data_IF_299528006133
#
_entry.id   IF_299528006133
#
_cell.length_a   1.000
_cell.length_b   1.000
_cell.length_c   1.000
_cell.angle_alpha   90.00
_cell.angle_beta   90.00
_cell.angle_gamma   90.00
#
_symmetry.space_group_name_H-M   'P 1'
#
loop_
_entity.id
_entity.type
_entity.pdbx_description
1 polymer ?
#
# COMPACT_ATOMS: atom_id res chain seq x y z
N UNK A 1 -19.39 11.19 18.96
CA UNK A 1 -19.72 9.88 19.19
C UNK A 1 -19.39 8.72 17.88
N UNK A 2 -18.59 7.95 18.01
CA UNK A 2 -18.02 6.96 17.40
C UNK A 2 -19.00 5.98 16.20
N UNK A 3 -19.57 6.77 14.96
CA UNK A 3 -20.24 5.47 14.57
C UNK A 3 -19.60 4.58 14.15
N UNK A 4 -19.08 3.18 14.85
CA UNK A 4 -18.32 1.87 14.28
C UNK A 4 -18.54 1.44 12.91
N UNK A 5 -18.27 1.99 11.88
CA UNK A 5 -18.57 1.11 10.47
C UNK A 5 -18.76 -0.49 10.91
N UNK A 6 -19.84 -1.27 10.55
CA UNK A 6 -20.71 -2.25 10.67
C UNK A 6 -20.32 -3.39 10.23
N UNK A 7 -19.38 -4.51 10.86
CA UNK A 7 -18.52 -5.76 10.71
C UNK A 7 -19.28 -6.13 9.00
N UNK A 8 -20.83 -5.81 9.27
CA UNK A 8 -21.71 -6.13 7.91
C UNK A 8 -21.31 -5.74 6.34
N UNK A 9 -20.65 -4.84 6.52
CA UNK A 9 -20.45 -3.63 5.54
C UNK A 9 -19.19 -4.33 4.74
N UNK A 10 -18.17 -4.72 5.25
CA UNK A 10 -16.87 -5.59 5.13
C UNK A 10 -17.12 -6.80 4.36
N UNK A 11 -18.14 -7.46 4.88
CA UNK A 11 -18.62 -8.67 4.87
C UNK A 11 -19.92 -8.53 3.13
N UNK A 12 -20.13 -7.58 3.43
CA UNK A 12 -21.18 -7.49 1.73
C UNK A 12 -20.18 -7.39 0.92
N UNK A 13 -19.15 -6.48 0.98
CA UNK A 13 -18.01 -6.23 -0.02
C UNK A 13 -17.39 -7.47 -0.91
N UNK A 14 -17.24 -8.12 -0.07
CA UNK A 14 -15.98 -9.53 -0.39
C UNK A 14 -17.23 -10.65 -0.58
N UNK A 15 -18.02 -10.46 -0.24
CA UNK A 15 -19.68 -11.63 -0.71
C UNK A 15 -19.72 -11.30 -2.12
N UNK A 16 -20.38 -10.10 -2.43
CA UNK A 16 -20.11 -9.30 -3.58
C UNK A 16 -19.45 -10.09 -5.05
N UNK A 17 -17.78 -9.33 -4.19
CA UNK A 17 -16.96 -9.50 -5.58
C UNK A 17 -16.43 -11.29 -5.40
N UNK A 18 -16.78 -11.95 -4.37
CA UNK A 18 -16.60 -13.45 -4.25
C UNK A 18 -17.91 -14.39 -4.67
N UNK A 19 -18.67 -13.85 -5.18
CA UNK A 19 -20.07 -14.34 -6.27
C UNK A 19 -19.88 -14.36 -7.08
N UNK A 20 -18.89 -13.91 -8.06
CA UNK A 20 -18.97 -13.54 -9.95
C UNK A 20 -19.93 -12.90 -10.29
N UNK A 21 -21.32 -12.59 -9.57
CA UNK A 21 -22.12 -11.70 -10.08
C UNK A 21 -21.66 -9.84 -10.32
N UNK A 22 -20.38 -9.60 -10.73
CA UNK A 22 -20.33 -8.53 -10.67
C UNK A 22 -20.85 -7.93 -11.53
N UNK A 23 -22.01 -7.35 -11.48
CA UNK A 23 -23.07 -6.38 -12.62
C UNK A 23 -21.87 -4.92 -12.51
N UNK A 24 -21.68 -4.96 -13.61
CA UNK A 24 -20.52 -3.57 -13.88
C UNK A 24 -21.66 -2.33 -14.56
N UNK A 25 -22.77 -1.80 -13.18
CA UNK A 25 -23.33 -0.78 -12.80
C UNK A 25 -22.66 0.19 -12.65
N UNK A 26 -22.68 1.61 -13.38
CA UNK A 26 -22.40 2.61 -12.73
C UNK A 26 -22.87 3.37 -12.02
N UNK A 27 -24.15 2.75 -11.47
CA UNK A 27 -25.07 3.50 -10.27
C UNK A 27 -24.05 2.96 -8.89
N UNK A 28 -23.39 2.26 -8.96
CA UNK A 28 -21.99 1.77 -7.52
C UNK A 28 -20.95 2.66 -7.26
N UNK A 29 -20.96 3.19 -8.38
CA UNK A 29 -19.71 4.23 -8.40
C UNK A 29 -20.01 4.73 -7.26
N UNK A 30 -20.64 5.90 -6.81
CA UNK A 30 -20.88 7.10 -6.13
C UNK A 30 -21.02 6.31 -4.56
N UNK A 31 -21.45 5.10 -4.40
CA UNK A 31 -21.66 4.16 -2.74
C UNK A 31 -19.80 4.02 -2.77
N UNK A 32 -19.13 3.47 -3.80
CA UNK A 32 -17.82 2.73 -3.74
C UNK A 32 -16.98 4.00 -3.12
N UNK A 33 -17.64 4.90 -3.85
CA UNK A 33 -16.48 6.50 -3.47
C UNK A 33 -16.34 7.08 -1.98
N UNK A 34 -17.48 7.20 -1.82
CA UNK A 34 -18.08 7.48 -0.52
C UNK A 34 -17.65 6.27 0.53
N UNK A 35 -17.71 4.99 0.34
CA UNK A 35 -17.27 4.37 1.49
C UNK A 35 -15.63 4.28 1.11
N UNK A 36 -14.86 5.04 0.62
CA UNK A 36 -13.55 4.61 -0.19
C UNK A 36 -12.57 5.95 0.60
N UNK A 37 -13.34 7.02 0.77
CA UNK A 37 -13.17 8.63 1.48
C UNK A 37 -13.38 8.20 2.73
N UNK A 38 -14.29 7.41 3.43
CA UNK A 38 -14.63 7.34 4.90
C UNK A 38 -13.91 6.57 5.34
N UNK A 39 -13.64 5.48 4.90
CA UNK A 39 -11.92 4.49 5.36
C UNK A 39 -10.92 5.02 5.28
N UNK A 40 -10.65 5.97 4.51
CA UNK A 40 -9.55 6.71 4.10
C UNK A 40 -9.42 8.03 5.07
N UNK A 41 -10.37 8.97 5.24
CA UNK A 41 -10.46 9.80 6.26
C UNK A 41 -10.37 8.85 7.74
N UNK A 42 -11.09 7.83 7.86
CA UNK A 42 -10.97 7.18 9.03
C UNK A 42 -9.13 6.39 9.36
N UNK A 43 -8.56 6.53 8.79
CA UNK A 43 -6.88 5.93 9.09
C UNK A 43 -7.05 4.89 8.73
N UNK A 44 -8.02 3.94 8.13
CA UNK A 44 -8.10 3.04 7.92
C UNK A 44 -7.60 2.22 6.80
N UNK A 45 -7.01 0.69 6.38
CA UNK A 45 -6.45 0.62 5.68
C UNK A 45 -7.30 0.28 4.42
N UNK A 46 -7.15 0.77 3.35
CA UNK A 46 -8.04 0.07 1.98
C UNK A 46 -8.21 -0.86 1.18
N UNK A 47 -9.27 -1.87 1.48
CA UNK A 47 -9.34 -3.24 0.84
C UNK A 47 -9.23 -3.12 -0.39
N UNK A 48 -7.83 -4.33 -1.00
CA UNK A 48 -7.62 -4.16 -2.24
C UNK A 48 -8.80 -4.79 -3.38
N UNK A 49 -9.75 -5.11 -2.72
CA UNK A 49 -10.97 -5.55 -3.95
C UNK A 49 -11.75 -4.66 -4.55
N UNK A 50 -12.32 -3.97 -3.17
CA UNK A 50 -13.49 -3.21 -3.50
C UNK A 50 -12.23 -1.68 -4.65
N UNK A 51 -11.54 -1.61 -4.45
CA UNK A 51 -10.29 -0.74 -4.57
C UNK A 51 -9.77 -1.27 -6.19
N UNK A 52 -9.67 -2.56 -6.59
CA UNK A 52 -9.78 -2.93 -8.07
C UNK A 52 -10.97 -2.65 -8.83
N UNK A 53 -12.46 -3.15 -8.15
CA UNK A 53 -13.30 -2.55 -8.52
C UNK A 53 -13.83 -1.54 -9.07
N UNK A 54 -13.37 -0.53 -7.97
CA UNK A 54 -13.97 1.03 -8.54
C UNK A 54 -13.11 1.15 -9.93
N UNK A 55 -11.55 0.94 -9.87
CA UNK A 55 -10.98 1.42 -10.49
C UNK A 55 -11.25 0.50 -11.88
N UNK A 56 -11.88 -0.70 -12.17
CA UNK A 56 -12.69 -1.09 -13.43
C UNK A 56 -13.90 -0.92 -13.69
N UNK A 57 -14.64 0.06 -12.88
CA UNK A 57 -15.60 0.83 -13.04
C UNK A 57 -15.08 2.21 -13.94
N UNK A 58 -14.29 2.75 -13.30
CA UNK A 58 -13.86 3.71 -13.87
C UNK A 58 -13.35 3.41 -15.66
N UNK A 59 -12.46 2.56 -15.80
CA UNK A 59 -11.97 1.79 -17.06
C UNK A 59 -13.10 2.01 -18.16
N UNK A 60 -14.32 1.20 -17.45
CA UNK A 60 -15.59 0.87 -18.21
C UNK A 60 -16.06 2.05 -18.35
N UNK A 61 -16.34 3.03 -17.18
CA UNK A 61 -16.97 4.78 -17.33
C UNK A 61 -16.25 5.56 -17.03
N UNK A 62 -15.00 6.13 -18.26
CA UNK A 62 -13.83 7.00 -17.91
C UNK A 62 -14.73 8.49 -17.50
N UNK A 63 -15.53 8.85 -18.31
CA UNK A 63 -16.41 9.84 -17.16
C UNK A 63 -16.78 10.30 -15.87
N UNK A 64 -17.01 9.41 -15.08
CA UNK A 64 -17.00 9.16 -13.85
C UNK A 64 -16.09 8.89 -13.10
N UNK A 65 -14.81 8.85 -13.55
CA UNK A 65 -13.21 8.56 -13.24
C UNK A 65 -12.99 9.91 -11.64
N UNK A 66 -13.05 9.62 -10.64
CA UNK A 66 -12.45 10.75 -9.78
C UNK A 66 -11.08 10.10 -9.46
N UNK A 67 -10.24 11.18 -9.49
CA UNK A 67 -8.93 11.95 -9.61
C UNK A 67 -8.71 11.78 -8.14
N UNK A 68 -9.43 12.30 -7.34
CA UNK A 68 -9.37 12.22 -5.49
C UNK A 68 -9.45 10.81 -5.16
N UNK A 69 -10.49 9.97 -5.63
CA UNK A 69 -10.71 8.67 -5.12
C UNK A 69 -9.23 7.76 -5.93
N UNK A 70 -8.97 8.18 -7.16
CA UNK A 70 -7.85 7.22 -7.38
C UNK A 70 -6.58 7.61 -6.64
N UNK A 71 -6.13 8.95 -6.00
CA UNK A 71 -5.16 9.45 -5.37
C UNK A 71 -5.15 8.29 -4.02
N UNK A 72 -6.25 8.46 -3.35
CA UNK A 72 -6.52 7.61 -1.91
C UNK A 72 -6.40 6.13 -2.49
N UNK A 73 -6.59 5.64 -2.91
CA UNK A 73 -6.35 4.56 -3.45
C UNK A 73 -4.78 3.83 -3.68
N UNK A 74 -4.04 4.75 -4.65
CA UNK A 74 -2.61 4.30 -5.23
C UNK A 74 -2.40 4.96 -3.62
N UNK A 75 -1.92 5.85 -2.65
CA UNK A 75 -1.44 6.22 -1.69
C UNK A 75 -1.52 4.99 -0.74
N UNK A 76 -2.68 4.83 -0.47
CA UNK A 76 -3.21 4.05 0.20
C UNK A 76 -2.83 2.27 -0.22
N UNK A 77 -2.27 2.01 -1.04
CA UNK A 77 -2.26 0.52 -2.04
C UNK A 77 -0.23 0.36 -1.94
N UNK A 78 0.41 2.10 -1.82
CA UNK A 78 1.52 2.20 -1.77
C UNK A 78 2.24 1.40 -0.42
N UNK A 79 1.45 1.44 0.62
CA UNK A 79 1.71 1.25 2.01
C UNK A 79 0.99 0.01 1.96
N UNK A 80 0.70 -0.42 1.51
CA UNK A 80 0.30 -2.17 1.50
C UNK A 80 1.66 -2.87 1.22
N UNK A 81 1.55 -3.81 1.63
CA UNK A 81 2.60 -5.45 1.14
C UNK A 81 2.73 -5.72 0.02
N UNK A 82 3.27 -6.11 -0.89
CA UNK A 82 3.43 -7.09 -2.21
C UNK A 82 2.72 -6.47 -3.16
N UNK A 83 2.14 -6.34 -4.22
CA UNK A 83 2.00 -5.78 -5.42
C UNK A 83 0.79 -5.55 -5.73
N UNK A 84 0.04 -4.94 -4.61
CA UNK A 84 -1.39 -4.02 -4.48
C UNK A 84 -1.33 -2.58 -5.59
N UNK A 85 -0.13 -2.12 -5.02
CA UNK A 85 -0.17 -1.08 -5.88
C UNK A 85 -0.16 -1.16 -7.51
N UNK A 86 0.87 -2.08 -8.03
CA UNK A 86 0.90 -2.24 -9.38
C UNK A 86 -0.40 -2.85 -10.14
N UNK A 87 -1.24 -3.36 -9.10
CA UNK A 87 -2.28 -4.15 -9.54
C UNK A 87 -3.37 -2.99 -9.69
N UNK A 88 -3.41 -2.01 -8.89
CA UNK A 88 -4.36 -0.85 -9.12
C UNK A 88 -3.59 0.13 -10.06
N UNK A 89 -2.59 0.21 -10.15
CA UNK A 89 -1.65 1.23 -10.92
C UNK A 89 -2.11 0.83 -12.83
N UNK A 90 -1.97 -0.93 -13.23
CA UNK A 90 -2.04 -1.48 -14.42
C UNK A 90 -3.74 -0.92 -15.17
N UNK A 91 -4.60 -1.20 -13.89
CA UNK A 91 -6.25 -0.79 -14.27
C UNK A 91 -6.30 0.40 -14.44
N UNK A 92 -5.77 1.53 -14.03
CA UNK A 92 -6.32 3.34 -13.98
C UNK A 92 -6.55 3.43 -15.62
N UNK A 93 -7.89 4.33 -15.57
CA UNK A 93 -7.80 4.66 -17.43
C UNK A 93 -6.64 5.60 -17.69
N UNK A 94 -6.17 5.13 -19.04
CA UNK A 94 -5.32 5.96 -19.35
C UNK A 94 -5.26 7.75 -19.57
N UNK A 95 -6.44 8.06 -19.66
CA UNK A 95 -6.60 9.45 -18.94
C UNK A 95 -6.64 10.68 -17.69
N UNK A 96 -6.15 9.44 -16.79
CA UNK A 96 -5.75 9.66 -15.56
C UNK A 96 -4.25 9.97 -15.18
N UNK A 97 -3.57 9.57 -16.25
CA UNK A 97 -2.27 9.65 -16.35
C UNK A 97 -1.68 11.16 -16.63
N UNK A 98 -2.66 12.08 -16.92
CA UNK A 98 -2.60 13.46 -17.37
C UNK A 98 -2.64 14.31 -16.50
N UNK A 99 -3.22 13.79 -15.03
CA UNK A 99 -2.98 14.43 -14.05
C UNK A 99 -1.57 14.36 -13.17
N UNK A 100 -1.30 15.62 -13.09
CA UNK A 100 0.13 15.91 -12.24
C UNK A 100 -0.07 14.70 -10.95
N UNK A 101 -0.39 14.66 -10.17
CA UNK A 101 -0.63 14.28 -9.02
C UNK A 101 -0.70 12.72 -8.52
N UNK A 102 -1.12 12.35 -9.90
CA UNK A 102 -0.78 10.47 -9.92
C UNK A 102 0.26 10.30 -10.56
N UNK A 103 1.21 10.85 -11.54
CA UNK A 103 2.19 10.86 -11.32
C UNK A 103 3.45 11.45 -10.54
N UNK A 104 2.91 11.95 -9.75
CA UNK A 104 3.54 12.39 -8.96
C UNK A 104 4.09 10.98 -7.83
N UNK A 105 2.63 10.67 -7.36
CA UNK A 105 2.82 8.96 -6.45
C UNK A 105 3.39 8.12 -7.29
N UNK A 106 3.40 7.92 -8.70
CA UNK A 106 4.03 6.97 -9.43
C UNK A 106 5.88 7.48 -8.90
N UNK A 107 5.83 8.43 -8.78
CA UNK A 107 7.49 8.47 -8.76
C UNK A 107 7.78 8.43 -7.73
N UNK A 108 6.90 8.27 -6.19
CA UNK A 108 7.59 7.78 -5.05
C UNK A 108 7.15 6.72 -4.96
N UNK A 109 6.42 5.93 -5.81
CA UNK A 109 6.54 4.32 -6.25
C UNK A 109 7.27 4.21 -6.46
N UNK A 110 8.21 4.37 -7.66
CA UNK A 110 9.14 4.09 -8.06
C UNK A 110 10.53 4.05 -7.24
N UNK A 111 10.50 5.30 -6.50
CA UNK A 111 11.47 5.19 -5.23
C UNK A 111 11.89 4.42 -4.70
N UNK A 112 10.29 4.05 -3.79
CA UNK A 112 10.29 3.02 -2.79
C UNK A 112 10.24 1.73 -3.32
N UNK A 113 9.83 0.88 -4.20
CA UNK A 113 9.91 0.19 -5.09
C UNK A 113 11.12 -0.49 -5.36
N UNK A 114 12.38 1.09 -5.87
CA UNK A 114 14.11 1.12 -6.11
C UNK A 114 14.43 0.76 -4.68
N UNK A 115 14.09 0.63 -3.68
CA UNK A 115 14.36 1.11 -2.45
C UNK A 115 15.55 2.12 -2.22
N UNK A 116 15.16 3.21 -2.86
CA UNK A 116 15.55 4.53 -3.26
C UNK A 116 14.88 5.32 -1.76
N UNK A 117 15.20 5.17 -0.64
CA UNK A 117 13.96 5.54 0.59
C UNK A 117 14.88 7.05 0.93
N UNK A 118 16.15 7.22 0.77
CA UNK A 118 16.24 8.93 0.82
C UNK A 118 15.27 10.08 -0.25
N UNK A 119 15.48 9.71 -1.62
CA UNK A 119 14.86 10.25 -2.77
C UNK A 119 13.34 10.22 -2.76
N UNK A 120 12.81 8.71 -2.41
CA UNK A 120 11.60 8.57 -1.42
C UNK A 120 10.76 9.95 -0.58
N UNK A 121 11.50 9.98 0.18
CA UNK A 121 11.28 10.88 1.81
C UNK A 121 11.79 12.50 1.09
N UNK A 122 12.67 12.76 0.38
CA UNK A 122 11.97 14.35 -0.28
C UNK A 122 11.33 14.16 -1.16
N UNK A 123 10.95 13.65 -2.23
CA UNK A 123 9.62 13.49 -2.80
C UNK A 123 8.04 13.43 -1.52
N UNK A 124 8.06 12.46 -0.69
CA UNK A 124 7.29 12.71 0.42
C UNK A 124 6.83 13.88 1.20
N UNK A 125 8.29 14.70 1.06
CA UNK A 125 7.99 16.39 2.12
C UNK A 125 7.64 17.03 0.62
N UNK A 126 8.15 16.86 -0.89
CA UNK A 126 7.82 17.70 -1.77
C UNK A 126 6.25 18.02 -1.76
N UNK A 127 5.10 16.78 -1.64
CA UNK A 127 4.15 16.57 -2.13
C UNK A 127 3.26 16.32 -0.61
N UNK A 128 3.84 16.72 0.48
CA UNK A 128 3.40 16.25 1.55
C UNK A 128 1.90 17.01 2.18
N UNK A 129 1.50 18.35 1.65
CA UNK A 129 0.07 18.56 1.41
C UNK A 129 -1.11 17.85 0.54
N UNK A 130 -0.92 16.80 -0.54
CA UNK A 130 -1.67 16.04 -1.40
C UNK A 130 -1.31 14.92 -0.13
N UNK A 131 -0.22 14.22 0.30
CA UNK A 131 -0.15 13.25 0.82
C UNK A 131 -1.50 13.15 2.04
N UNK A 132 -1.19 14.54 2.86
CA UNK A 132 -2.16 14.49 4.24
C UNK A 132 -3.72 14.64 4.09
N UNK A 133 -3.63 15.23 2.88
CA UNK A 133 -5.14 15.21 2.38
C UNK A 133 -5.87 14.06 1.97
N UNK A 134 -4.91 12.84 1.12
CA UNK A 134 -5.70 12.06 0.62
C UNK A 134 -5.34 10.91 1.18
N UNK A 135 -4.33 10.84 2.20
CA UNK A 135 -3.80 9.54 3.31
C UNK A 135 -2.96 10.16 4.43
N UNK A 136 -3.87 10.67 5.20
CA UNK A 136 -3.33 11.18 6.95
C UNK A 136 -2.17 10.16 7.32
N UNK A 137 -2.47 9.12 7.45
CA UNK A 137 -1.25 7.93 7.99
C UNK A 137 -0.72 7.36 6.71
N UNK A 138 -0.04 8.00 6.18
CA UNK A 138 0.99 7.46 4.88
C UNK A 138 2.34 7.33 5.58
N UNK A 139 2.71 8.46 5.95
CA UNK A 139 3.77 8.21 6.78
C UNK A 139 4.14 6.93 7.77
N UNK A 140 2.77 7.05 8.38
CA UNK A 140 3.47 5.85 9.82
C UNK A 140 3.63 4.62 8.80
N UNK A 141 2.48 4.23 8.06
CA UNK A 141 2.27 3.50 6.95
C UNK A 141 3.48 2.55 6.32
N UNK A 142 3.68 3.70 5.59
CA UNK A 142 5.20 3.53 5.00
C UNK A 142 6.64 3.36 5.43
N UNK A 143 6.73 3.56 6.31
CA UNK A 143 7.43 3.07 7.98
C UNK A 143 7.82 1.85 8.27
N UNK A 144 6.22 1.15 8.32
CA UNK A 144 6.32 -0.27 8.59
C UNK A 144 6.55 -0.85 7.60
N UNK A 145 6.62 -0.64 6.44
CA UNK A 145 6.65 -1.58 4.95
C UNK A 145 8.42 -1.35 4.95
N UNK A 146 8.42 -0.48 5.20
CA UNK A 146 10.09 -0.26 4.85
C UNK A 146 10.91 -1.07 6.13
N UNK A 147 10.42 -1.00 7.18
CA UNK A 147 11.01 -1.85 8.51
C UNK A 147 10.85 -2.85 8.11
N UNK A 148 9.65 -3.98 7.47
CA UNK A 148 9.45 -5.14 7.33
C UNK A 148 10.58 -5.36 5.83
N UNK A 149 10.40 -4.62 4.84
CA UNK A 149 12.15 -4.30 3.81
C UNK A 149 12.79 -5.02 4.57
N UNK A 150 13.50 -4.33 5.37
CA UNK A 150 14.79 -3.96 6.50
C UNK A 150 14.93 -5.73 7.33
N UNK A 151 13.50 -5.80 8.09
CA UNK A 151 13.61 -6.98 8.88
C UNK A 151 14.17 -8.58 7.90
N UNK A 152 13.93 -7.99 6.67
CA UNK A 152 14.24 -9.72 5.93
C UNK A 152 15.06 -9.62 4.99
N UNK A 153 15.84 -8.37 4.96
CA UNK A 153 16.79 -7.89 4.28
C UNK A 153 18.30 -7.98 4.80
N UNK A 154 18.33 -7.39 6.41
CA UNK A 154 19.61 -7.48 7.39
C UNK A 154 18.79 -8.46 8.72
N UNK A 155 20.09 -8.66 8.83
CA UNK A 155 20.40 -9.59 10.26
C UNK A 155 21.00 -8.82 11.01
N UNK A 156 21.45 -7.78 10.77
CA UNK A 156 22.03 -6.79 11.63
C UNK A 156 21.93 -5.26 10.92
N UNK A 157 21.60 -4.11 11.50
CA UNK A 157 21.45 -2.68 11.35
C UNK A 157 22.20 -1.38 12.55
N UNK A 158 22.88 -0.85 12.01
CA UNK A 158 23.14 0.51 13.35
C UNK A 158 22.11 1.21 13.20
N UNK A 159 21.50 1.55 14.17
CA UNK A 159 20.86 2.80 14.54
C UNK A 159 20.94 3.43 13.61
N UNK A 160 21.50 4.46 13.68
CA UNK A 160 21.68 5.09 12.38
C UNK A 160 21.57 5.27 11.59
N UNK A 161 22.01 4.02 10.60
CA UNK A 161 21.16 3.50 9.27
C UNK A 161 19.69 3.43 9.01
N UNK A 162 19.16 2.68 10.77
CA UNK A 162 17.90 2.67 10.70
C UNK A 162 16.88 3.66 10.75
N UNK A 163 17.32 4.76 10.97
CA UNK A 163 17.11 5.88 11.79
C UNK A 163 17.33 6.52 10.25
N UNK A 164 17.80 6.73 9.56
CA UNK A 164 18.26 7.20 8.02
C UNK A 164 17.28 6.66 6.98
N UNK A 165 16.68 5.25 7.11
CA UNK A 165 15.69 5.13 6.06
C UNK A 165 14.37 5.17 6.34
N UNK A 166 14.11 5.14 7.51
CA UNK A 166 13.01 5.39 7.94
C UNK A 166 12.65 6.86 8.28
N UNK A 167 13.18 7.53 8.40
CA UNK A 167 13.40 9.00 9.07
C UNK A 167 12.67 9.51 9.78
N UNK A 168 13.51 8.40 11.07
CA UNK A 168 12.58 8.10 12.68
C UNK A 168 13.96 8.32 13.35
N UNK A 169 14.38 9.15 14.16
CA UNK A 169 15.55 9.13 15.19
C UNK A 169 15.03 8.51 16.49
N UNK A 170 13.68 8.20 17.11
CA UNK A 170 13.15 7.93 17.92
C UNK A 170 13.36 6.28 18.26
N UNK A 171 14.51 5.95 18.92
CA UNK A 171 14.61 4.56 18.97
C UNK A 171 13.42 3.40 19.39
N UNK A 172 12.75 4.07 20.43
CA UNK A 172 11.66 3.49 20.92
C UNK A 172 10.20 3.33 19.38
N UNK A 173 10.17 4.28 18.85
CA UNK A 173 9.27 4.21 17.52
C UNK A 173 10.15 3.70 16.61
N UNK A 174 11.28 3.25 16.23
CA UNK A 174 11.45 2.38 15.54
C UNK A 174 11.42 0.62 15.77
N UNK A 175 11.38 0.19 17.41
CA UNK A 175 11.07 -0.91 18.04
C UNK A 175 9.35 -0.80 17.64
N UNK A 176 8.22 -0.28 17.91
CA UNK A 176 7.32 -0.12 17.88
C UNK A 176 6.67 -0.47 16.26
N UNK A 177 7.73 0.02 15.49
CA UNK A 177 7.56 -0.37 13.83
C UNK A 177 7.53 -1.57 12.70
N UNK A 178 8.08 -2.38 14.04
CA UNK A 178 8.38 -3.93 13.30
C UNK A 178 8.84 -4.67 14.93
N UNK A 179 8.04 -5.75 15.37
CA UNK A 179 8.26 -6.70 16.47
C UNK A 179 9.86 -7.54 16.58
N UNK A 180 10.37 -7.79 15.22
CA UNK A 180 11.52 -8.50 15.11
C UNK A 180 13.06 -7.95 15.71
N UNK A 181 12.31 -6.59 15.73
CA UNK A 181 13.99 -5.65 16.15
C UNK A 181 13.78 -5.45 17.67
N UNK A 182 15.01 -6.37 17.94
CA UNK A 182 15.89 -6.12 19.55
C UNK A 182 17.02 -5.13 19.06
N UNK A 183 16.93 -4.30 20.42
CA UNK A 183 18.34 -3.64 19.86
C UNK A 183 19.53 -3.86 20.92
N UNK A 184 20.88 -4.29 20.84
CA UNK A 184 21.21 -4.08 20.87
C UNK A 184 22.46 -3.05 22.13
N UNK A 185 21.52 -2.67 22.80
CA UNK A 185 22.42 -1.17 23.40
C UNK A 185 23.91 -0.56 23.45
N UNK A 186 24.49 -1.83 23.97
CA UNK A 186 25.98 -1.80 23.88
C UNK A 186 26.87 -1.53 22.26
N UNK A 187 26.25 -1.99 21.49
CA UNK A 187 26.91 -2.20 20.56
C UNK A 187 26.38 -0.82 19.17
N UNK A 188 25.20 -0.20 19.68
CA UNK A 188 24.35 0.34 18.87
C UNK A 188 24.01 0.07 17.74
N UNK A 189 23.40 -1.50 17.63
CA UNK A 189 22.96 -2.49 16.49
C UNK A 189 21.69 -2.58 16.75
N UNK A 190 20.75 -2.53 15.71
CA UNK A 190 19.65 -3.55 15.60
C UNK A 190 19.84 -4.96 15.23
N UNK A 191 19.32 -5.84 15.78
CA UNK A 191 19.53 -7.56 15.84
C UNK A 191 18.10 -7.66 15.13
N UNK A 192 18.16 -8.48 14.21
CA UNK A 192 16.75 -8.46 13.17
C UNK A 192 16.89 -10.50 13.57
N UNK A 193 15.03 -10.60 14.79
CA UNK A 193 14.64 -12.07 14.57
C UNK A 193 15.16 -13.06 13.71
N UNK A 194 14.11 -12.37 12.87
CA UNK A 194 13.76 -13.29 11.47
C UNK A 194 15.59 -14.26 10.60
N UNK A 195 16.27 -13.75 10.72
CA UNK A 195 17.39 -14.20 10.76
C UNK A 195 18.46 -15.27 11.23
N UNK A 196 17.87 -15.16 12.91
CA UNK A 196 18.21 -15.56 13.88
C UNK A 196 18.22 -17.34 14.04
N UNK A 197 16.91 -17.44 13.45
CA UNK A 197 16.02 -18.71 14.54
C UNK A 197 15.71 -20.02 12.65
N UNK A 198 16.13 -19.10 11.73
CA UNK A 198 15.92 -20.24 10.34
C UNK A 198 17.14 -21.54 10.24
N UNK A 199 17.50 -22.00 10.94
CA UNK A 199 18.59 -23.26 11.08
C UNK A 199 17.74 -24.20 10.36
N UNK A 200 17.43 -24.42 8.75
CA UNK A 200 16.64 -26.23 8.19
C UNK A 200 15.43 -25.32 7.88
N UNK A 201 15.92 -24.51 6.70
CA UNK A 201 15.28 -24.43 5.41
C UNK A 201 15.76 -23.13 4.96
N UNK A 202 16.45 -22.98 3.25
CA UNK A 202 16.73 -21.93 2.58
C UNK A 202 15.30 -21.16 2.78
N UNK A 203 15.43 -19.95 3.13
CA UNK A 203 14.65 -19.08 3.38
C UNK A 203 13.87 -18.45 2.32
N UNK A 204 12.15 -19.18 2.33
CA UNK A 204 11.54 -19.17 0.67
C UNK A 204 11.93 -17.56 0.06
N UNK A 205 12.78 -18.01 -0.93
CA UNK A 205 12.73 -16.90 -1.64
C UNK A 205 11.76 -15.74 -2.19
N UNK A 206 11.09 -15.31 -1.36
CA UNK A 206 9.98 -14.12 -1.64
C UNK A 206 10.80 -12.81 -2.38
N UNK A 207 11.48 -13.39 -3.23
CA UNK A 207 12.03 -12.03 -4.25
C UNK A 207 11.13 -10.75 -4.18
N UNK A 208 11.44 -9.50 -3.79
CA UNK A 208 10.82 -8.16 -3.99
C UNK A 208 11.39 -7.60 -4.79
N UNK A 209 10.57 -6.85 -5.47
CA UNK A 209 9.14 -7.15 -5.44
C UNK A 209 8.86 -8.61 -5.66
N UNK A 210 7.73 -8.99 -5.56
CA UNK A 210 6.94 -10.05 -5.57
C UNK A 210 6.66 -9.88 -7.19
N UNK A 211 7.13 -10.58 -7.78
CA UNK A 211 6.78 -10.81 -9.74
C UNK A 211 5.63 -10.99 -9.89
N UNK A 212 5.11 -10.11 -10.57
CA UNK A 212 4.06 -10.38 -11.20
C UNK A 212 3.88 -11.28 -12.14
N UNK A 213 3.60 -12.30 -12.20
CA UNK A 213 3.57 -13.36 -13.04
C UNK A 213 2.15 -13.54 -13.80
N UNK A 214 2.27 -13.58 -14.99
CA UNK A 214 0.94 -13.94 -16.14
C UNK A 214 -0.51 -14.38 -15.72
N UNK A 215 -0.34 -15.35 -14.91
CA UNK A 215 -1.14 -15.93 -14.08
C UNK A 215 -2.07 -15.33 -13.21
N UNK A 216 -1.34 -14.16 -12.10
CA UNK A 216 -1.76 -12.74 -11.77
C UNK A 216 -2.79 -12.13 -12.75
N UNK A 217 -2.06 -11.85 -13.80
CA UNK A 217 -2.74 -10.41 -14.61
C UNK A 217 -3.74 -11.08 -15.09
N UNK A 218 -3.31 -12.44 -15.81
CA UNK A 218 -4.61 -13.07 -16.56
C UNK A 218 -6.04 -13.57 -15.35
N UNK A 219 -5.60 -13.90 -13.69
CA UNK A 219 -6.33 -13.91 -12.75
C UNK A 219 -7.32 -12.25 -12.88
N UNK A 220 -6.67 -11.21 -12.89
CA UNK A 220 -7.20 -9.95 -12.82
C UNK A 220 -7.42 -9.51 -14.20
N UNK A 221 -8.08 -10.33 -15.43
CA UNK A 221 -7.98 -10.39 -16.59
C UNK A 221 -9.64 -11.32 -16.49
N UNK A 222 -9.55 -12.43 -16.00
CA UNK A 222 -9.83 -13.29 -16.65
C UNK A 222 -11.99 -13.66 -15.08
N UNK A 223 -11.82 -12.84 -14.13
CA UNK A 223 -12.46 -12.39 -13.23
C UNK A 223 -13.09 -11.38 -13.35
N UNK A 224 -13.19 -11.08 -14.85
CA UNK A 224 -13.50 -10.15 -15.36
C UNK A 224 -14.58 -10.54 -16.76
N UNK A 225 -14.88 -12.40 -16.94
CA UNK A 225 -15.76 -12.60 -18.12
C UNK A 225 -16.35 -13.51 -17.15
N UNK A 226 -16.83 -14.06 -16.28
CA UNK A 226 -17.53 -14.67 -15.61
C UNK A 226 -18.12 -14.40 -14.00
#
# INVERSE_FOLDING_TARGET
MAESASPSTRLLLSNMVASGALVYDESLISDLESKITSLSASGSSLPLAPCLYLLRLYRIYPSRASQPCVLRILLSQLTAPGTAFLSCEMIIPPSMYEATEIRQVQQIADSAQSSKYGLMWTQIAQYQSMINEYCPEFNSRIRVNIAQVLARTFSKISIAQASDFLKEDSVENLLKLNSDFTIDTESGVIRIASCAESSRSAPDAQAYPQKVTFDMVKKLEESAIY
#
